data_IF_701229933280
#
_entry.id   IF_701229933280
#
_cell.length_a   1.000
_cell.length_b   1.000
_cell.length_c   1.000
_cell.angle_alpha   90.00
_cell.angle_beta   90.00
_cell.angle_gamma   90.00
#
_symmetry.space_group_name_H-M   'P 1'
#
loop_
_entity.id
_entity.type
_entity.pdbx_description
1 polymer ?
#
# COMPACT_ATOMS: atom_id res chain seq x y z
N UNK A 1 13.51 -22.31 -0.60
CA UNK A 1 12.23 -22.92 -0.51
C UNK A 1 12.17 -22.87 0.88
N UNK A 2 13.04 -23.27 1.93
CA UNK A 2 12.77 -23.08 3.65
C UNK A 2 12.37 -21.84 3.91
N UNK A 3 12.50 -20.56 3.67
CA UNK A 3 12.24 -19.40 3.92
C UNK A 3 10.56 -19.18 3.58
N UNK A 4 10.45 -19.39 2.58
CA UNK A 4 9.00 -19.57 1.58
C UNK A 4 8.04 -20.31 3.14
N UNK A 5 8.43 -21.47 3.25
CA UNK A 5 8.00 -22.78 3.88
C UNK A 5 7.38 -22.11 5.47
N UNK A 6 9.08 -21.21 6.26
CA UNK A 6 8.61 -21.01 7.14
C UNK A 6 7.79 -19.47 7.41
N UNK A 7 7.48 -18.55 6.28
CA UNK A 7 6.76 -17.53 6.02
C UNK A 7 5.40 -18.08 6.21
N UNK A 8 5.24 -18.57 5.02
CA UNK A 8 3.76 -19.58 4.87
C UNK A 8 3.00 -20.18 6.69
N UNK A 9 4.26 -20.76 6.64
CA UNK A 9 3.37 -21.37 8.40
C UNK A 9 3.29 -20.23 9.47
N UNK A 10 3.98 -19.18 9.40
CA UNK A 10 4.20 -18.10 10.22
C UNK A 10 2.56 -17.17 10.38
N UNK A 11 2.52 -16.86 8.48
CA UNK A 11 1.30 -16.26 8.14
C UNK A 11 0.13 -17.03 8.48
N UNK A 12 0.03 -18.22 7.91
CA UNK A 12 -1.01 -19.52 7.95
C UNK A 12 -1.55 -19.51 9.77
N UNK A 13 -0.57 -19.63 10.45
CA UNK A 13 -0.62 -20.13 12.20
C UNK A 13 -0.58 -18.76 12.58
N UNK A 14 -0.16 -17.70 12.68
CA UNK A 14 -0.58 -16.69 13.48
C UNK A 14 -1.62 -16.03 12.99
N UNK A 15 -1.47 -15.40 11.38
CA UNK A 15 -2.79 -15.28 10.76
C UNK A 15 -4.41 -16.04 11.14
N UNK A 16 -4.31 -16.98 11.44
CA UNK A 16 -5.07 -18.10 11.83
C UNK A 16 -5.86 -17.31 13.32
N UNK A 17 -5.10 -17.65 14.07
CA UNK A 17 -4.63 -17.63 15.28
C UNK A 17 -5.59 -16.31 15.73
N UNK A 18 -4.76 -15.03 15.02
CA UNK A 18 -5.13 -13.75 15.01
C UNK A 18 -6.57 -12.85 14.37
N UNK A 19 -6.98 -14.04 13.23
CA UNK A 19 -7.95 -14.13 12.63
C UNK A 19 -9.66 -14.92 13.55
N UNK A 20 -9.57 -16.05 13.88
CA UNK A 20 -10.04 -16.83 14.49
C UNK A 20 -10.54 -16.06 16.02
N UNK A 21 -9.61 -15.34 16.97
CA UNK A 21 -9.89 -15.05 18.11
C UNK A 21 -10.11 -13.45 17.74
N UNK A 22 -9.27 -12.70 17.10
CA UNK A 22 -9.20 -11.07 16.80
C UNK A 22 -10.74 -10.86 15.88
N UNK A 23 -10.83 -11.62 15.48
CA UNK A 23 -12.25 -11.24 14.34
C UNK A 23 -13.05 -10.79 15.54
N UNK A 24 -13.47 -12.29 15.80
CA UNK A 24 -14.83 -12.05 16.70
C UNK A 24 -14.69 -11.02 18.01
N UNK A 25 -13.35 -11.01 18.78
CA UNK A 25 -13.52 -9.54 19.65
C UNK A 25 -13.23 -8.16 18.96
N UNK A 26 -13.00 -7.70 17.49
CA UNK A 26 -13.17 -6.58 17.27
C UNK A 26 -14.78 -6.31 16.71
N UNK A 27 -15.47 -7.65 16.38
CA UNK A 27 -16.87 -7.04 16.22
C UNK A 27 -17.64 -7.23 17.52
N UNK A 28 -17.59 -7.55 18.72
CA UNK A 28 -17.69 -6.97 19.72
C UNK A 28 -17.69 -6.05 20.35
N UNK A 29 -16.46 -5.66 20.00
CA UNK A 29 -15.68 -4.21 20.95
C UNK A 29 -16.24 -2.92 19.62
N UNK A 30 -16.53 -3.53 18.38
CA UNK A 30 -17.05 -2.58 17.65
C UNK A 30 -15.54 -2.09 16.88
N UNK A 31 -14.79 -2.19 17.82
CA UNK A 31 -13.21 -1.60 16.59
C UNK A 31 -11.93 -2.95 16.35
N UNK A 32 -11.29 -2.54 15.47
CA UNK A 32 -10.68 -3.26 14.82
C UNK A 32 -9.18 -2.93 14.99
N UNK A 33 -9.07 -2.15 15.84
CA UNK A 33 -7.48 -1.20 16.37
C UNK A 33 -6.62 -2.43 16.45
N UNK A 34 -6.93 -3.54 17.35
CA UNK A 34 -5.95 -4.41 18.10
C UNK A 34 -5.72 -5.56 16.93
N UNK A 35 -6.67 -5.65 15.97
CA UNK A 35 -6.59 -6.94 15.40
C UNK A 35 -5.42 -6.04 14.15
N UNK A 36 -5.85 -4.74 13.86
CA UNK A 36 -5.19 -4.22 12.99
C UNK A 36 -3.66 -4.11 13.35
N UNK A 37 -3.20 -3.84 14.62
CA UNK A 37 -1.71 -3.90 15.38
C UNK A 37 -1.16 -5.06 15.30
N UNK A 38 -2.10 -6.69 15.65
CA UNK A 38 -1.12 -7.69 15.84
C UNK A 38 -1.68 -8.08 14.35
N UNK A 39 -1.84 -7.69 12.74
CA UNK A 39 -1.57 -8.41 11.62
C UNK A 39 -0.87 -7.15 11.10
N UNK A 40 -0.48 -5.83 11.40
CA UNK A 40 1.02 -5.62 10.99
C UNK A 40 1.86 -5.44 11.83
N UNK A 41 2.27 -6.06 13.16
CA UNK A 41 3.33 -7.16 13.70
C UNK A 41 3.77 -8.31 13.15
N UNK A 42 2.60 -8.99 12.70
CA UNK A 42 2.78 -10.72 12.20
C UNK A 42 3.64 -10.34 10.73
N UNK A 43 2.66 -9.11 10.29
CA UNK A 43 3.26 -8.89 8.36
C UNK A 43 4.79 -8.24 8.64
N UNK A 44 5.63 -7.42 9.67
CA UNK A 44 6.62 -7.23 10.28
C UNK A 44 7.73 -7.89 10.55
N UNK A 45 7.32 -8.98 11.77
CA UNK A 45 7.32 -10.26 11.71
C UNK A 45 7.85 -11.13 10.70
N UNK A 46 7.06 -11.22 9.90
CA UNK A 46 7.42 -11.91 8.74
C UNK A 46 8.37 -11.98 7.52
N UNK A 47 8.52 -10.38 7.19
CA UNK A 47 9.53 -9.16 6.40
C UNK A 47 10.49 -9.72 7.25
N UNK A 48 10.66 -9.61 8.52
CA UNK A 48 12.53 -9.88 9.26
C UNK A 48 12.85 -11.06 8.85
N UNK A 49 11.74 -12.06 8.99
CA UNK A 49 12.15 -13.31 9.47
C UNK A 49 12.41 -13.95 7.72
N UNK A 50 12.07 -13.27 6.67
CA UNK A 50 12.83 -13.61 5.22
C UNK A 50 13.81 -12.79 4.90
N UNK A 51 14.85 -12.20 6.16
CA UNK A 51 16.32 -11.85 5.90
C UNK A 51 15.70 -10.25 5.67
N UNK A 52 14.78 -9.71 5.23
CA UNK A 52 14.48 -8.65 4.46
C UNK A 52 14.71 -7.04 5.77
N UNK A 53 15.70 -6.49 5.44
CA UNK A 53 15.72 -5.44 6.42
C UNK A 53 14.60 -4.03 5.92
N UNK A 54 13.94 -3.20 6.55
CA UNK A 54 13.22 -2.35 5.83
C UNK A 54 13.57 -0.94 6.26
N UNK A 55 14.67 0.15 5.68
CA UNK A 55 14.50 1.27 6.15
C UNK A 55 13.68 2.23 5.82
N UNK A 56 13.75 3.52 6.47
CA UNK A 56 12.56 4.13 6.30
C UNK A 56 12.94 5.80 7.03
N UNK A 57 12.95 6.60 5.85
CA UNK A 57 13.30 7.56 5.88
C UNK A 57 12.06 9.07 5.66
N UNK A 58 11.93 9.64 5.80
CA UNK A 58 10.99 11.23 5.82
C UNK A 58 9.81 10.54 6.47
N UNK A 59 9.51 10.06 7.77
CA UNK A 59 8.63 10.38 8.11
C UNK A 59 7.49 11.53 9.09
N UNK A 60 8.54 12.41 8.93
CA UNK A 60 8.46 13.83 9.43
C UNK A 60 7.87 14.45 8.46
N UNK A 61 7.81 14.48 6.98
CA UNK A 61 6.99 15.14 6.00
C UNK A 61 5.08 14.36 6.35
N UNK A 62 5.07 13.11 6.91
CA UNK A 62 3.47 12.80 7.32
C UNK A 62 2.88 13.84 7.79
N UNK A 63 1.72 14.29 7.19
CA UNK A 63 1.00 15.20 8.14
C UNK A 63 0.30 14.60 9.21
N UNK A 64 0.53 15.60 10.32
CA UNK A 64 -0.26 14.94 11.47
C UNK A 64 -1.32 15.04 11.82
N UNK A 65 -2.19 14.36 12.28
CA UNK A 65 -3.73 14.23 12.50
C UNK A 65 -4.83 14.07 11.43
N UNK A 66 -4.15 14.19 10.35
CA UNK A 66 -4.83 14.20 8.58
C UNK A 66 -4.79 12.83 8.46
N UNK A 67 -5.92 12.55 7.80
CA UNK A 67 -5.98 11.04 7.02
C UNK A 67 -4.99 11.52 5.50
N UNK A 68 -4.25 10.88 4.73
CA UNK A 68 -3.21 10.91 3.80
C UNK A 68 -3.70 9.98 2.74
N UNK A 69 -3.05 10.25 1.40
CA UNK A 69 -3.17 9.16 0.17
C UNK A 69 -1.83 9.05 0.10
N UNK A 70 -1.52 7.62 0.32
CA UNK A 70 -0.01 7.24 0.26
C UNK A 70 0.25 6.72 -0.69
N UNK A 71 0.77 7.70 -1.89
CA UNK A 71 1.26 6.98 -3.37
C UNK A 71 2.49 6.32 -3.16
N UNK A 72 2.88 5.10 -3.82
CA UNK A 72 4.37 4.68 -4.33
C UNK A 72 4.28 3.78 -5.54
N UNK A 73 5.37 4.18 -5.93
CA UNK A 73 5.95 3.06 -6.99
C UNK A 73 5.56 1.57 -6.66
N UNK A 74 5.50 0.80 -7.87
CA UNK A 74 5.07 -0.58 -7.67
C UNK A 74 5.84 -1.82 -8.36
N UNK A 75 7.25 -2.16 -7.71
CA UNK A 75 7.74 -3.25 -8.88
C UNK A 75 8.24 -4.50 -8.23
N UNK A 76 7.21 -5.07 -6.83
CA UNK A 76 7.37 -6.04 -6.43
C UNK A 76 5.60 -6.23 -5.77
N UNK A 77 6.07 -7.78 -5.13
CA UNK A 77 4.56 -8.56 -4.75
C UNK A 77 5.01 -7.94 -3.31
N UNK A 78 5.89 -7.81 -3.01
CA UNK A 78 6.58 -7.31 -1.50
C UNK A 78 6.13 -5.89 -1.17
N UNK A 79 5.96 -5.01 -1.76
CA UNK A 79 5.70 -3.73 -1.95
C UNK A 79 4.58 -3.65 -0.85
N UNK A 80 3.68 -3.66 -0.88
CA UNK A 80 2.78 -3.71 0.00
C UNK A 80 3.34 -4.11 1.55
N UNK A 81 3.59 -5.25 1.35
CA UNK A 81 4.28 -6.16 2.90
C UNK A 81 5.16 -5.71 3.80
N UNK A 82 6.04 -4.78 2.70
CA UNK A 82 7.10 -3.32 3.32
C UNK A 82 7.00 -2.07 3.83
N UNK A 83 5.25 -1.98 3.21
CA UNK A 83 5.03 -0.31 2.92
C UNK A 83 4.51 -0.08 4.20
N UNK A 84 2.98 -1.19 4.20
CA UNK A 84 2.05 -0.41 5.00
C UNK A 84 2.44 -0.99 6.69
N UNK A 85 3.36 -1.64 7.31
CA UNK A 85 3.79 -1.65 8.39
C UNK A 85 5.05 -0.55 8.95
N UNK A 86 5.16 0.15 7.77
CA UNK A 86 5.80 1.72 7.81
C UNK A 86 5.01 2.61 8.07
N UNK A 87 3.93 3.25 7.46
CA UNK A 87 3.06 3.77 7.45
C UNK A 87 2.49 4.52 9.32
N UNK A 88 2.77 5.69 9.55
CA UNK A 88 2.37 5.86 10.99
C UNK A 88 0.99 5.91 11.31
N UNK A 89 -0.01 5.58 10.50
CA UNK A 89 -1.44 5.82 10.63
C UNK A 89 -1.84 4.49 10.04
N UNK A 90 -3.35 4.09 10.94
CA UNK A 90 -3.96 3.40 9.98
C UNK A 90 -5.18 3.88 8.48
N UNK A 91 -4.40 2.86 8.42
CA UNK A 91 -4.27 2.97 6.14
C UNK A 91 -5.18 1.47 5.89
N UNK A 92 -5.93 2.22 4.79
CA UNK A 92 -6.94 0.85 3.84
C UNK A 92 -5.79 1.09 2.53
N UNK A 93 -6.17 -0.12 2.36
CA UNK A 93 -5.22 -0.57 1.28
C UNK A 93 -6.61 -0.65 -0.34
N UNK A 94 -6.39 -0.01 -1.81
CA UNK A 94 -7.16 -0.58 -2.86
C UNK A 94 -5.94 -1.96 -3.12
N UNK A 95 -7.11 -2.67 -3.54
CA UNK A 95 -6.30 -4.20 -3.95
C UNK A 95 -7.40 -5.10 -4.33
N UNK A 96 -6.38 -6.47 -5.25
CA UNK A 96 -7.28 -6.70 -5.96
C UNK A 96 -8.70 -7.69 -5.24
N UNK A 97 -9.61 -7.32 -5.94
CA UNK A 97 -11.07 -8.25 -5.59
C UNK A 97 -11.10 -9.67 -4.94
N UNK A 98 -9.95 -10.16 -5.84
CA UNK A 98 -9.96 -11.60 -5.56
C UNK A 98 -9.41 -12.03 -4.44
N UNK A 99 -8.79 -11.29 -3.88
CA UNK A 99 -8.15 -11.30 -2.39
C UNK A 99 -9.17 -11.02 -1.21
N UNK A 100 -10.26 -10.48 -1.34
CA UNK A 100 -11.34 -10.18 -0.81
C UNK A 100 -12.06 -11.87 -0.52
N UNK A 101 -12.14 -12.79 -1.29
CA UNK A 101 -12.51 -14.15 -1.32
C UNK A 101 -11.82 -15.30 -0.39
N UNK A 102 -10.47 -14.76 -0.09
CA UNK A 102 -9.86 -15.63 0.97
C UNK A 102 -10.18 -15.85 2.53
N UNK A 103 -10.74 -17.06 2.78
CA UNK A 103 -11.11 -17.03 4.41
C UNK A 103 -10.50 -16.22 5.31
N UNK A 104 -11.41 -15.94 6.22
CA UNK A 104 -10.25 -15.16 7.72
C UNK A 104 -9.82 -14.12 6.83
N UNK A 105 -8.86 -14.32 5.93
CA UNK A 105 -8.33 -12.69 5.49
C UNK A 105 -9.10 -11.81 4.65
N UNK A 106 -9.81 -11.98 3.90
CA UNK A 106 -11.02 -11.43 3.38
C UNK A 106 -12.04 -10.71 4.46
N UNK A 107 -11.99 -11.34 5.56
CA UNK A 107 -13.50 -10.73 6.68
C UNK A 107 -12.48 -9.80 7.20
N UNK A 108 -11.15 -9.84 7.54
CA UNK A 108 -10.52 -9.17 8.19
C UNK A 108 -10.15 -8.12 7.46
N UNK A 109 -9.95 -7.94 6.43
CA UNK A 109 -9.82 -7.12 5.08
C UNK A 109 -11.01 -6.11 4.28
N UNK A 110 -12.31 -6.66 5.28
CA UNK A 110 -13.18 -5.95 4.75
C UNK A 110 -13.69 -5.44 6.20
N UNK A 111 -13.53 -5.23 7.17
CA UNK A 111 -13.35 -5.30 8.68
C UNK A 111 -12.31 -3.64 8.75
N UNK A 112 -11.45 -4.15 7.98
CA UNK A 112 -10.05 -2.74 8.01
C UNK A 112 -10.80 -2.06 7.03
N UNK A 113 -11.95 -2.49 5.95
CA UNK A 113 -12.09 -1.16 4.88
C UNK A 113 -11.29 -0.97 3.61
N UNK A 114 -10.63 -2.33 3.48
CA UNK A 114 -9.74 -2.32 2.38
C UNK A 114 -10.47 -2.21 1.47
N UNK A 115 -10.44 -1.19 0.02
CA UNK A 115 -11.04 -1.75 -0.87
C UNK A 115 -11.11 -1.88 -2.69
N UNK A 116 -11.68 -3.09 -2.75
CA UNK A 116 -11.68 -4.13 -3.90
C UNK A 116 -11.24 -3.06 -4.92
N UNK A 117 -10.48 -3.02 -5.87
CA UNK A 117 -10.02 -2.45 -7.59
C UNK A 117 -10.13 -4.00 -8.33
N UNK A 118 -11.55 -3.44 -9.41
CA UNK A 118 -11.47 -4.83 -10.20
C UNK A 118 -10.73 -4.56 -11.59
N UNK A 119 -9.30 -4.63 -11.90
CA UNK A 119 -8.82 -4.50 -12.45
C UNK A 119 -9.43 -4.74 -14.34
N UNK A 120 -9.20 -3.90 -15.12
CA UNK A 120 -9.96 -4.08 -16.99
C UNK A 120 -11.96 -4.11 -15.97
N UNK A 121 -12.05 -3.10 -15.17
CA UNK A 121 -13.44 -3.47 -14.69
C UNK A 121 -14.11 -2.14 -15.67
N UNK A 122 -15.62 -1.74 -15.45
CA UNK A 122 -16.21 -1.12 -16.37
C UNK A 122 -16.16 0.25 -15.17
N UNK A 123 -16.31 1.57 -15.99
CA UNK A 123 -16.27 3.32 -15.43
C UNK A 123 -17.14 2.82 -14.00
N UNK A 124 -18.31 1.98 -13.82
CA UNK A 124 -18.72 2.09 -12.40
C UNK A 124 -18.33 1.14 -11.50
N UNK A 125 -17.30 -0.11 -11.85
CA UNK A 125 -16.69 -0.50 -10.52
C UNK A 125 -15.35 0.44 -10.24
N UNK A 126 -14.84 1.45 -11.11
CA UNK A 126 -14.13 2.28 -10.75
C UNK A 126 -14.18 3.38 -9.86
N UNK A 127 -15.56 4.21 -10.07
CA UNK A 127 -16.00 4.56 -9.43
C UNK A 127 -16.47 4.53 -7.98
N UNK A 128 -17.46 3.05 -7.68
CA UNK A 128 -17.17 2.37 -6.52
C UNK A 128 -16.23 2.38 -5.82
N UNK A 129 -15.13 2.51 -6.31
CA UNK A 129 -13.74 1.83 -5.63
C UNK A 129 -13.45 3.30 -4.89
N UNK A 130 -13.34 4.65 -6.17
CA UNK A 130 -13.36 5.92 -5.42
C UNK A 130 -14.33 6.19 -4.18
N UNK A 131 -15.51 6.22 -4.50
CA UNK A 131 -16.59 6.27 -3.22
C UNK A 131 -15.92 5.58 -1.96
N UNK A 132 -15.92 4.28 -2.05
CA UNK A 132 -15.51 3.87 -1.00
C UNK A 132 -14.01 3.92 -0.48
N UNK A 133 -13.01 4.34 -1.25
CA UNK A 133 -11.76 4.76 -0.48
C UNK A 133 -12.34 6.53 0.23
N UNK A 134 -12.82 7.12 -0.28
CA UNK A 134 -12.98 8.54 -0.26
C UNK A 134 -14.27 8.44 1.33
N UNK A 135 -14.83 7.20 1.62
CA UNK A 135 -15.32 6.46 2.62
C UNK A 135 -14.54 6.05 4.05
N UNK A 136 -13.49 5.75 3.02
CA UNK A 136 -12.31 5.42 3.84
C UNK A 136 -11.34 6.63 5.17
N UNK A 137 -11.07 7.95 4.06
CA UNK A 137 -10.53 8.82 4.36
C UNK A 137 -11.14 9.72 5.73
N UNK A 138 -12.53 9.58 5.14
CA UNK A 138 -13.51 10.27 5.89
C UNK A 138 -13.75 9.81 7.39
N UNK A 139 -13.84 8.52 7.81
CA UNK A 139 -13.43 7.53 8.76
C UNK A 139 -12.17 7.87 9.32
N UNK A 140 -11.56 8.51 9.15
CA UNK A 140 -10.41 8.75 9.45
C UNK A 140 -9.35 7.91 9.17
N UNK A 141 -9.34 7.22 7.96
CA UNK A 141 -8.18 6.10 7.48
C UNK A 141 -7.54 6.56 6.53
N UNK A 142 -6.36 6.39 6.60
CA UNK A 142 -5.70 6.70 5.48
C UNK A 142 -5.76 5.73 4.69
N UNK A 143 -5.31 6.30 2.99
CA UNK A 143 -5.09 5.40 2.11
C UNK A 143 -3.81 4.64 1.45
N UNK A 144 -3.01 3.58 1.29
CA UNK A 144 -2.26 2.99 0.39
C UNK A 144 -2.76 3.13 -0.93
N UNK A 145 -2.09 3.18 -1.99
CA UNK A 145 -2.41 3.08 -3.63
C UNK A 145 -1.09 3.30 -4.00
N UNK A 146 -0.92 2.00 -4.80
CA UNK A 146 0.40 1.94 -6.12
C UNK A 146 -0.33 2.59 -7.59
N UNK A 147 -0.09 4.03 -7.77
CA UNK A 147 -1.07 4.77 -9.03
C UNK A 147 -0.86 3.96 -10.53
N UNK A 148 0.15 3.04 -10.66
CA UNK A 148 0.41 2.68 -11.68
C UNK A 148 -0.54 1.56 -12.36
N UNK A 149 -1.08 1.46 -11.08
CA UNK A 149 -2.34 0.27 -10.99
C UNK A 149 -1.67 -1.64 -11.24
N UNK A 150 -0.45 -1.73 -11.81
CA UNK A 150 0.35 -2.58 -11.75
C UNK A 150 1.18 -3.04 -11.41
N UNK A 151 2.22 -3.98 -11.53
CA UNK A 151 4.08 -3.67 -11.11
C UNK A 151 4.61 -3.39 -12.07
N UNK A 152 5.24 -2.80 -12.03
CA UNK A 152 6.20 -2.36 -13.52
C UNK A 152 7.35 -3.56 -14.17
N UNK A 153 7.47 -3.93 -15.11
CA UNK A 153 8.32 -4.81 -15.98
C UNK A 153 9.62 -4.91 -16.02
N UNK A 154 9.78 -3.45 -15.97
CA UNK A 154 11.15 -3.34 -16.33
C UNK A 154 11.96 -3.24 -15.22
N UNK A 155 11.16 -2.79 -13.84
CA UNK A 155 11.62 -2.04 -12.42
C UNK A 155 11.70 -0.71 -12.55
N UNK A 156 11.40 0.23 -13.69
CA UNK A 156 11.04 1.07 -13.97
C UNK A 156 9.63 2.31 -13.63
N UNK A 157 9.59 3.09 -12.90
CA UNK A 157 8.61 4.35 -12.84
C UNK A 157 7.77 3.66 -14.33
N UNK A 158 6.52 3.43 -14.13
CA UNK A 158 5.51 3.55 -15.07
C UNK A 158 4.64 4.59 -15.19
N UNK A 159 3.94 4.58 -15.99
CA UNK A 159 2.62 5.60 -15.83
C UNK A 159 1.35 5.62 -15.15
N UNK A 160 1.07 6.70 -14.45
CA UNK A 160 0.33 6.99 -13.20
C UNK A 160 -1.22 6.86 -14.16
N UNK A 161 -2.05 5.91 -13.15
CA UNK A 161 -3.79 5.53 -13.70
C UNK A 161 -3.76 7.09 -12.91
N UNK A 162 -5.44 7.65 -13.47
CA UNK A 162 -5.74 9.07 -13.17
C UNK A 162 -7.13 8.96 -11.36
N UNK A 163 -7.21 7.61 -11.61
CA UNK A 163 -8.50 7.28 -10.68
C UNK A 163 -7.54 8.11 -9.42
N UNK A 164 -6.31 7.80 -8.59
CA UNK A 164 -6.16 7.90 -7.28
C UNK A 164 -5.74 9.42 -7.05
N UNK A 165 -5.61 10.11 -8.27
CA UNK A 165 -6.01 11.83 -7.79
C UNK A 165 -7.31 12.69 -8.21
N UNK A 166 -8.43 11.91 -8.58
CA UNK A 166 -9.45 11.84 -8.75
C UNK A 166 -9.61 11.86 -7.49
N UNK A 167 -9.63 11.00 -6.17
CA UNK A 167 -9.98 10.35 -4.79
C UNK A 167 -9.59 11.81 -4.19
N UNK A 168 -8.04 12.25 -4.26
CA UNK A 168 -7.30 13.27 -4.27
C UNK A 168 -7.97 14.46 -4.04
N UNK A 169 -8.40 15.16 -5.43
CA UNK A 169 -9.03 16.08 -5.81
C UNK A 169 -10.83 16.10 -5.12
N UNK A 170 -11.26 14.93 -4.86
CA UNK A 170 -12.60 14.93 -4.50
C UNK A 170 -12.95 15.11 -3.20
N UNK A 171 -11.68 14.69 -1.86
CA UNK A 171 -11.48 14.31 -1.17
C UNK A 171 -10.52 15.41 -0.45
N UNK A 172 -9.81 16.52 -0.80
CA UNK A 172 -8.57 17.29 -0.80
C UNK A 172 -7.75 16.86 0.63
N UNK A 173 -7.50 15.41 0.42
CA UNK A 173 -6.68 14.60 1.34
C UNK A 173 -5.44 14.78 1.30
N UNK A 174 -4.22 15.29 1.48
CA UNK A 174 -3.03 15.60 1.02
C UNK A 174 -2.47 13.79 0.51
N UNK A 175 -1.84 14.40 -0.70
CA UNK A 175 -0.97 13.09 -1.26
C UNK A 175 0.40 13.07 -0.58
N UNK A 176 0.93 11.77 0.09
CA UNK A 176 2.25 11.38 0.47
C UNK A 176 3.10 10.94 -0.72
N UNK A 177 3.64 11.01 -1.20
CA UNK A 177 4.72 10.22 -2.41
C UNK A 177 5.31 9.68 -1.57
N UNK A 178 6.02 8.24 -1.47
CA UNK A 178 6.73 7.13 -1.31
C UNK A 178 7.73 6.94 -2.51
N UNK A 179 8.95 7.00 -2.37
CA UNK A 179 10.00 6.23 -3.68
C UNK A 179 10.59 4.90 -2.60
N UNK A 180 10.30 3.86 -3.43
CA UNK A 180 10.27 2.38 -2.49
C UNK A 180 11.43 1.57 -3.63
N UNK A 181 12.52 1.18 -3.07
CA UNK A 181 13.54 0.49 -3.78
C UNK A 181 14.03 -0.56 -3.24
N UNK A 182 14.73 -1.77 -3.63
CA UNK A 182 15.26 -3.14 -3.01
C UNK A 182 14.22 -3.87 -3.44
N UNK A 183 12.46 -3.71 -3.15
CA UNK A 183 12.62 -5.21 -3.15
C UNK A 183 11.58 -5.65 -4.85
N UNK A 184 12.46 -5.34 -5.49
CA UNK A 184 12.47 -5.90 -7.03
C UNK A 184 13.48 -6.59 -7.12
N UNK A 185 14.79 -6.87 -6.58
CA UNK A 185 15.87 -7.56 -6.37
C UNK A 185 15.36 -8.64 -5.52
N UNK A 186 14.43 -8.54 -4.27
CA UNK A 186 14.06 -9.74 -3.66
C UNK A 186 12.85 -10.75 -3.89
N UNK A 187 12.10 -10.22 -4.58
CA UNK A 187 11.06 -11.42 -5.30
C UNK A 187 10.85 -11.01 -6.82
N UNK A 188 11.33 -11.72 -7.74
CA UNK A 188 11.08 -11.33 -9.35
C UNK A 188 9.93 -12.06 -9.62
N UNK A 189 9.13 -11.24 -10.53
CA UNK A 189 7.92 -11.41 -11.31
C UNK A 189 7.80 -12.76 -11.49
N UNK A 190 6.60 -13.54 -11.27
CA UNK A 190 6.26 -15.21 -11.77
C UNK A 190 7.00 -15.59 -10.06
N UNK A 191 8.24 -15.46 -9.91
CA UNK A 191 8.91 -16.34 -8.53
C UNK A 191 8.14 -16.23 -7.06
N UNK A 192 8.19 -17.15 -6.36
CA UNK A 192 7.54 -17.19 -4.96
C UNK A 192 8.72 -16.89 -3.72
N UNK A 193 9.83 -17.20 -4.75
CA UNK A 193 11.24 -17.14 -3.58
C UNK A 193 11.65 -15.89 -3.83
N UNK A 194 11.74 -15.61 -2.25
CA UNK A 194 12.27 -14.43 -1.45
C UNK A 194 13.40 -14.60 -1.35
N UNK A 195 14.38 -13.32 -1.61
CA UNK A 195 15.86 -13.67 -1.20
C UNK A 195 16.18 -12.41 -0.10
N UNK A 196 16.75 -12.56 0.89
CA UNK A 196 16.95 -11.42 1.65
C UNK A 196 17.08 -10.19 1.33
N UNK A 197 17.76 -9.34 1.55
CA UNK A 197 17.72 -7.90 0.85
C UNK A 197 17.34 -6.03 1.93
N UNK A 198 17.59 -5.32 1.06
CA UNK A 198 17.24 -3.66 1.96
C UNK A 198 16.30 -3.78 0.89
N UNK A 199 15.20 -3.45 2.02
CA UNK A 199 14.06 -2.42 1.24
C UNK A 199 13.65 -0.76 1.49
N UNK A 200 13.90 0.36 0.99
CA UNK A 200 14.19 1.30 1.26
C UNK A 200 12.73 1.85 0.95
N UNK A 201 12.23 2.87 2.05
CA UNK A 201 10.82 3.39 1.79
C UNK A 201 11.41 5.26 2.06
N UNK A 202 10.95 5.86 1.29
CA UNK A 202 11.24 7.11 1.46
C UNK A 202 10.11 7.77 1.24
N UNK A 203 9.37 8.46 2.59
CA UNK A 203 8.08 9.45 2.24
C UNK A 203 9.00 11.07 2.08
N UNK A 204 8.21 11.46 1.19
CA UNK A 204 8.18 12.44 0.68
C UNK A 204 7.23 13.97 1.05
N UNK A 205 7.71 15.07 0.82
CA UNK A 205 7.12 16.13 1.40
C UNK A 205 5.45 16.20 0.69
N UNK A 206 4.76 15.98 1.62
CA UNK A 206 2.80 16.05 0.84
C UNK A 206 2.40 17.13 0.48
N UNK A 207 2.05 16.67 -0.56
CA UNK A 207 1.37 17.30 -1.96
C UNK A 207 -0.28 17.57 -1.68
N UNK A 208 -0.77 18.89 -1.61
CA UNK A 208 -1.89 19.11 -1.66
C UNK A 208 -2.57 19.58 -3.07
N UNK A 209 -3.65 18.39 -3.40
CA UNK A 209 -4.30 18.50 -4.49
C UNK A 209 -4.79 20.09 -5.19
N UNK A 210 -5.03 20.69 -3.80
CA UNK A 210 -5.74 22.17 -4.29
C UNK A 210 -4.76 23.32 -4.67
N UNK A 211 -3.61 22.92 -4.72
CA UNK A 211 -2.22 23.93 -4.92
C UNK A 211 -2.23 24.20 -6.36
N UNK A 212 -2.83 22.61 -7.13
CA UNK A 212 -2.79 22.91 -8.91
C UNK A 212 -3.70 22.84 -9.32
N UNK A 213 -4.12 23.71 -10.19
CA UNK A 213 -5.10 23.75 -11.02
C UNK A 213 -6.13 22.57 -11.94
N UNK A 214 -5.47 21.88 -11.78
CA UNK A 214 -6.29 20.37 -12.26
C UNK A 214 -5.42 19.07 -11.96
N UNK A 215 -5.75 18.04 -12.46
CA UNK A 215 -5.71 16.62 -11.72
C UNK A 215 -4.20 16.53 -12.61
N UNK A 216 -4.06 16.87 -13.86
CA UNK A 216 -3.21 16.01 -14.68
C UNK A 216 -1.72 16.54 -13.97
N UNK A 217 -2.04 18.29 -13.49
CA UNK A 217 -0.55 18.47 -12.16
C UNK A 217 -0.33 18.13 -11.16
N UNK A 218 -1.00 17.39 -10.62
CA UNK A 218 -1.00 17.18 -9.24
C UNK A 218 -0.85 15.73 -9.89
N UNK A 219 -0.96 14.65 -10.79
CA UNK A 219 -0.53 13.74 -11.35
C UNK A 219 1.04 13.77 -11.66
N UNK A 220 1.52 14.78 -12.26
CA UNK A 220 3.15 15.13 -13.06
C UNK A 220 3.44 15.41 -11.47
N UNK A 221 3.27 16.27 -10.78
CA UNK A 221 4.10 16.76 -9.36
C UNK A 221 4.39 15.48 -8.71
N UNK A 222 3.66 14.78 -8.25
CA UNK A 222 3.55 13.23 -7.21
C UNK A 222 4.77 12.45 -8.27
N UNK A 223 4.41 12.06 -9.82
CA UNK A 223 5.03 11.06 -10.40
C UNK A 223 6.50 12.11 -10.15
N UNK A 224 6.82 13.05 -10.92
CA UNK A 224 8.11 14.14 -10.34
C UNK A 224 9.04 13.38 -9.29
N UNK A 225 8.34 14.04 -8.36
CA UNK A 225 9.03 13.67 -6.84
C UNK A 225 9.13 12.39 -6.44
N UNK A 226 8.41 11.51 -6.98
CA UNK A 226 8.59 9.68 -6.95
C UNK A 226 9.84 9.49 -7.70
N UNK A 227 10.10 9.85 -9.10
CA UNK A 227 11.08 9.80 -9.54
C UNK A 227 12.35 9.85 -9.59
N UNK A 228 12.29 11.23 -9.25
CA UNK A 228 13.60 12.25 -8.70
C UNK A 228 14.47 11.09 -7.79
N UNK A 229 13.57 10.87 -6.80
CA UNK A 229 14.19 10.11 -4.81
C UNK A 229 13.77 8.85 -5.58
N UNK A 230 14.11 8.17 -6.73
CA UNK A 230 14.08 6.79 -6.69
C UNK A 230 15.89 6.53 -7.36
N UNK A 231 16.49 5.69 -7.32
CA UNK A 231 17.80 5.33 -8.06
C UNK A 231 17.76 5.44 -9.32
N UNK A 232 18.77 6.09 -10.10
CA UNK A 232 18.64 6.09 -11.66
C UNK A 232 17.87 4.93 -12.31
N UNK A 233 18.21 3.91 -12.17
CA UNK A 233 18.12 2.30 -12.85
C UNK A 233 16.25 2.54 -12.54
N UNK A 234 15.93 3.19 -11.70
CA UNK A 234 13.86 3.18 -11.49
C UNK A 234 13.42 4.23 -11.82
N UNK A 235 14.21 5.16 -12.33
CA UNK A 235 13.79 6.17 -12.88
C UNK A 235 12.99 5.66 -14.54
N UNK A 236 11.90 6.77 -14.69
CA UNK A 236 11.59 6.22 -16.44
C UNK A 236 12.09 6.93 -17.16
N UNK A 237 12.19 6.36 -18.19
CA UNK A 237 13.55 6.65 -19.37
C UNK A 237 13.22 7.76 -20.40
N UNK A 238 12.00 8.21 -20.57
CA UNK A 238 11.35 9.79 -20.55
C UNK A 238 11.03 10.28 -19.75
N UNK A 239 11.44 11.26 -19.17
CA UNK A 239 11.41 12.59 -18.55
C UNK A 239 11.03 13.83 -18.98
#
# INVERSE_FOLDING_TARGET
MFALLKLLFIYVTLGSIAGIIGIPYSFLKRDIGLLYQVAMWIVKTGVRMAGIRVEVSGLENVPVGRSCIFMSNHVSNLDPTVLMPAVPSRCSVLLKKELMSIPILGTAMRMAKFVPVERGGKRDAAQASVKAAAEALQSGLSIVVFPEGTRSRNGRLSTFKKGPFFLAQQTLAPIVPIALSGTQTMMHKGSMAISPGVARLRFLPAIESAQFANREETLRAVRTAIAEALPEEMQPVDC
#
